data_IF_210329360983
#
_entry.id   IF_210329360983
#
_cell.length_a   1.000
_cell.length_b   1.000
_cell.length_c   1.000
_cell.angle_alpha   90.00
_cell.angle_beta   90.00
_cell.angle_gamma   90.00
#
_symmetry.space_group_name_H-M   'P 1'
#
loop_
_entity.id
_entity.type
_entity.pdbx_description
1 polymer ?
#
# COMPACT_ATOMS: atom_id res chain seq x y z
N UNK A 1 16.53 14.55 -13.70
CA UNK A 1 16.39 12.99 -13.40
C UNK A 1 16.89 13.52 -11.73
N UNK A 2 15.84 13.09 -10.56
CA UNK A 2 16.78 13.48 -9.09
C UNK A 2 16.66 11.70 -8.70
N UNK A 3 17.50 11.30 -8.56
CA UNK A 3 17.81 9.61 -8.39
C UNK A 3 17.27 9.63 -6.90
N UNK A 4 16.74 8.83 -6.87
CA UNK A 4 16.04 8.37 -5.59
C UNK A 4 17.20 8.72 -4.15
N UNK A 5 17.07 9.22 -3.12
CA UNK A 5 18.52 9.17 -2.79
C UNK A 5 18.57 8.24 -1.93
N UNK A 6 19.83 7.62 -1.60
CA UNK A 6 20.35 6.12 -1.00
C UNK A 6 19.69 6.05 0.75
N UNK A 7 19.22 6.99 1.25
CA UNK A 7 18.50 7.18 2.43
C UNK A 7 17.57 6.27 2.26
N UNK A 8 17.03 6.42 1.39
CA UNK A 8 15.47 6.19 1.21
C UNK A 8 15.55 4.13 0.75
N UNK A 9 16.84 3.74 0.80
CA UNK A 9 17.01 2.56 0.65
C UNK A 9 17.49 1.85 1.60
N UNK A 10 17.42 2.40 3.31
CA UNK A 10 18.27 1.97 4.43
C UNK A 10 17.04 0.31 4.46
N UNK A 11 17.84 -0.66 4.18
CA UNK A 11 17.10 -2.03 4.12
C UNK A 11 16.12 -2.09 5.11
N UNK A 12 14.70 -2.19 4.85
CA UNK A 12 13.59 -2.44 5.37
C UNK A 12 13.87 -3.71 6.31
N UNK A 13 13.67 -3.67 7.58
CA UNK A 13 14.04 -4.53 8.28
C UNK A 13 12.67 -5.83 8.02
N UNK A 14 12.85 -6.56 8.80
CA UNK A 14 12.45 -8.12 8.28
C UNK A 14 10.97 -7.67 8.93
N UNK A 15 10.86 -6.86 10.34
CA UNK A 15 9.70 -6.42 10.62
C UNK A 15 8.64 -5.35 10.00
N UNK A 16 9.70 -4.39 9.41
CA UNK A 16 9.26 -3.36 8.46
C UNK A 16 7.89 -4.06 7.03
N UNK A 17 9.04 -5.01 6.53
CA UNK A 17 8.55 -6.08 5.27
C UNK A 17 6.94 -6.86 6.23
N UNK A 18 7.43 -7.30 7.03
CA UNK A 18 5.93 -8.14 7.93
C UNK A 18 4.78 -6.71 7.66
N UNK A 19 5.05 -5.80 8.55
CA UNK A 19 4.12 -4.76 8.49
C UNK A 19 3.57 -4.62 7.55
N UNK A 20 3.85 -4.10 6.83
CA UNK A 20 3.47 -3.56 4.93
C UNK A 20 3.19 -5.03 4.11
N UNK A 21 3.56 -5.85 4.49
CA UNK A 21 2.70 -7.30 3.68
C UNK A 21 1.07 -7.29 4.63
N UNK A 22 1.09 -7.36 5.95
CA UNK A 22 0.22 -7.35 6.93
C UNK A 22 -1.06 -6.43 6.98
N UNK A 23 -0.51 -5.49 6.60
CA UNK A 23 -1.79 -4.17 5.81
C UNK A 23 -1.77 -4.45 4.48
N UNK A 24 -1.23 -4.63 3.68
CA UNK A 24 -1.20 -4.93 1.88
C UNK A 24 -2.39 -6.23 1.93
N UNK A 25 -2.61 -7.31 2.88
CA UNK A 25 -3.19 -8.68 2.72
C UNK A 25 -4.33 -8.42 3.46
N UNK A 26 -4.73 -7.22 4.62
CA UNK A 26 -5.68 -7.11 5.08
C UNK A 26 -6.83 -6.51 4.26
N UNK A 27 -5.91 -5.27 3.22
CA UNK A 27 -6.77 -4.56 2.97
C UNK A 27 -7.27 -5.31 1.30
N UNK A 28 -6.51 -6.20 0.65
CA UNK A 28 -6.94 -7.13 -0.16
C UNK A 28 -8.31 -8.66 0.21
N UNK A 29 -7.69 -8.73 1.24
CA UNK A 29 -9.03 -9.50 1.76
C UNK A 29 -10.52 -8.43 1.80
N UNK A 30 -10.30 -7.10 2.38
CA UNK A 30 -11.56 -6.51 3.15
C UNK A 30 -12.21 -5.89 1.83
N UNK A 31 -11.70 -5.85 0.60
CA UNK A 31 -11.85 -5.27 -0.50
C UNK A 31 -12.05 -5.82 -1.53
N UNK A 32 -11.87 -7.31 -1.50
CA UNK A 32 -12.21 -8.37 -2.66
C UNK A 32 -10.96 -7.82 -3.93
N UNK A 33 -9.66 -7.49 -3.74
CA UNK A 33 -9.23 -6.63 -4.57
C UNK A 33 -8.25 -7.93 -5.46
N UNK A 34 -8.08 -8.30 -6.80
CA UNK A 34 -7.68 -9.30 -7.31
C UNK A 34 -6.37 -9.37 -7.19
N UNK A 35 -6.00 -9.99 -7.37
CA UNK A 35 -4.22 -10.58 -6.76
C UNK A 35 -2.94 -10.22 -8.36
N UNK A 36 -4.24 -9.61 -9.28
CA UNK A 36 -3.91 -9.69 -10.54
C UNK A 36 -4.31 -8.46 -11.19
N UNK A 37 -3.75 -7.33 -11.96
CA UNK A 37 -4.37 -6.26 -12.53
C UNK A 37 -3.58 -5.29 -11.93
N UNK A 38 -3.97 -3.68 -11.96
CA UNK A 38 -3.64 -2.49 -12.18
C UNK A 38 -3.86 -2.07 -10.32
N UNK A 39 -4.73 -2.71 -9.73
CA UNK A 39 -5.52 -2.44 -8.58
C UNK A 39 -4.50 -3.20 -7.70
N UNK A 40 -4.11 -3.72 -7.12
CA UNK A 40 -2.83 -4.64 -6.88
C UNK A 40 -1.43 -3.86 -6.31
N UNK A 41 -0.99 -3.63 -8.28
CA UNK A 41 0.10 -2.34 -8.34
C UNK A 41 -0.23 -1.06 -7.73
N UNK A 42 -1.60 -0.85 -7.93
CA UNK A 42 -1.40 0.72 -7.18
C UNK A 42 -1.31 0.61 -5.33
N UNK A 43 -2.04 -0.48 -4.68
CA UNK A 43 -1.91 -0.57 -3.27
C UNK A 43 -0.58 -0.64 -2.90
N UNK A 44 0.22 -1.80 -3.58
CA UNK A 44 1.68 -1.66 -3.89
C UNK A 44 2.34 -0.25 -3.48
N UNK A 45 1.80 0.87 -4.89
CA UNK A 45 2.89 1.77 -4.63
C UNK A 45 2.45 2.89 -3.52
N UNK A 46 1.31 2.33 -3.58
CA UNK A 46 0.64 3.69 -2.23
C UNK A 46 1.38 3.15 -0.90
N UNK A 47 1.23 1.85 -0.70
CA UNK A 47 1.84 1.26 0.58
C UNK A 47 3.56 1.95 0.45
N UNK A 48 4.13 1.83 -0.25
CA UNK A 48 5.68 2.09 -0.20
C UNK A 48 5.51 3.85 -0.84
N UNK A 49 4.68 4.45 -0.83
CA UNK A 49 4.89 6.00 -0.60
C UNK A 49 4.20 6.56 0.84
N UNK A 50 3.51 5.94 1.12
CA UNK A 50 2.75 6.15 2.72
C UNK A 50 4.09 5.67 3.41
N UNK A 51 5.13 5.26 3.12
CA UNK A 51 5.93 4.69 4.23
C UNK A 51 6.61 5.60 4.75
N UNK A 52 6.97 5.63 6.33
CA UNK A 52 7.37 6.57 7.40
C UNK A 52 7.92 5.54 8.64
N UNK A 53 9.11 6.43 8.52
CA UNK A 53 9.63 5.81 10.23
C UNK A 53 9.29 6.66 11.08
N UNK A 54 8.60 6.38 12.64
CA UNK A 54 8.37 4.85 12.98
C UNK A 54 7.30 4.23 12.40
N UNK A 55 7.21 2.98 11.84
CA UNK A 55 6.06 2.58 11.25
C UNK A 55 4.98 2.62 11.91
N UNK A 56 3.86 2.74 11.67
CA UNK A 56 2.42 3.02 12.34
C UNK A 56 1.63 1.95 11.33
N UNK A 57 1.27 0.69 11.89
CA UNK A 57 0.46 -0.40 11.12
C UNK A 57 -0.92 -0.16 11.34
N UNK A 58 -1.30 0.67 12.32
CA UNK A 58 -2.92 1.25 12.35
C UNK A 58 -3.18 2.41 11.34
N UNK A 59 -2.27 3.34 11.42
CA UNK A 59 -2.13 4.32 10.81
C UNK A 59 -2.44 4.28 9.19
N UNK A 60 -0.96 3.19 8.72
CA UNK A 60 -1.20 2.48 7.42
C UNK A 60 -2.29 1.93 6.79
N UNK A 61 -3.17 1.11 7.80
CA UNK A 61 -4.73 0.39 7.55
C UNK A 61 -5.11 1.49 7.10
N UNK A 62 -5.44 2.29 8.19
CA UNK A 62 -6.66 3.49 8.11
C UNK A 62 -6.06 4.18 6.47
N UNK A 63 -4.68 4.93 5.98
CA UNK A 63 -4.26 5.56 4.82
C UNK A 63 -4.69 4.40 3.54
N UNK A 64 -5.03 3.40 3.56
CA UNK A 64 -4.78 2.13 2.88
C UNK A 64 -6.29 2.02 2.54
N UNK A 65 -6.90 1.95 3.86
CA UNK A 65 -8.71 1.89 3.65
C UNK A 65 -9.40 3.05 2.47
N UNK A 66 -8.44 4.21 3.01
CA UNK A 66 -8.88 5.53 2.80
C UNK A 66 -8.64 5.57 1.52
N UNK A 67 -7.96 5.80 0.89
CA UNK A 67 -7.15 5.32 -0.66
C UNK A 67 -8.57 4.35 -1.42
N UNK A 68 -8.80 3.33 -1.05
CA UNK A 68 -9.91 2.47 -1.91
C UNK A 68 -11.05 2.98 -1.74
N UNK A 69 -11.64 3.48 -0.31
CA UNK A 69 -12.90 3.82 -0.86
C UNK A 69 -12.73 5.44 -1.70
N UNK A 70 -11.78 6.01 -1.73
CA UNK A 70 -12.36 7.41 -2.86
C UNK A 70 -11.85 6.54 -4.20
N UNK A 71 -10.97 5.75 -4.37
CA UNK A 71 -10.92 4.86 -5.72
C UNK A 71 -12.23 3.75 -6.34
N UNK A 72 -12.86 3.55 -5.22
CA UNK A 72 -13.83 2.42 -5.92
C UNK A 72 -15.21 3.22 -7.10
N UNK A 73 -15.33 4.20 -6.51
CA UNK A 73 -15.75 5.39 -7.76
C UNK A 73 -15.27 5.13 -9.04
N UNK A 74 -13.82 5.23 -9.29
CA UNK A 74 -12.93 5.33 -10.87
C UNK A 74 -12.98 3.53 -11.28
N UNK A 75 -13.25 2.38 -10.80
CA UNK A 75 -13.04 1.41 -10.43
C UNK A 75 -14.28 0.82 -10.69
N UNK A 76 -15.23 0.76 -10.13
CA UNK A 76 -16.48 0.46 -10.11
C UNK A 76 -17.54 0.73 -11.95
N UNK A 77 -16.54 1.32 -12.84
CA UNK A 77 -16.98 1.70 -14.38
C UNK A 77 -16.46 1.17 -15.12
N UNK A 78 -16.52 -0.38 -14.91
CA UNK A 78 -15.91 -1.29 -16.25
C UNK A 78 -16.62 -2.94 -15.96
N UNK A 79 -17.75 -3.09 -16.17
CA UNK A 79 -18.30 -4.30 -16.12
C UNK A 79 -19.65 -3.49 -16.64
#
# INVERSE_FOLDING_TARGET
MRGIPDDMLAALSKAEVSMLWRVFETVCIEYDIPRDGEQIQHLARFLMSEFRRPLDEEALLVAAEAFYRHHDGKYAKSA
#
